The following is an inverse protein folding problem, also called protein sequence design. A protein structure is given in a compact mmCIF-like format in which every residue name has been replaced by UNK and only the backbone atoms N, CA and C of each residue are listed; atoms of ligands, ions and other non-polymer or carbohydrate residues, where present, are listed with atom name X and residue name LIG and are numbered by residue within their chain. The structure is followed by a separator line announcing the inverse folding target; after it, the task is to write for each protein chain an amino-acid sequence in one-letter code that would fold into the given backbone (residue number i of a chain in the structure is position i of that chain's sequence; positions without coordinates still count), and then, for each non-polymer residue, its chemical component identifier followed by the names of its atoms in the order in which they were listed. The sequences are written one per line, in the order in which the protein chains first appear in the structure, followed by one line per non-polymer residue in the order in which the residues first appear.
data_IF_776454142799
#
_entry.id   IF_776454142799
#
_cell.length_a   1.000
_cell.length_b   1.000
_cell.length_c   1.000
_cell.angle_alpha   90.00
_cell.angle_beta   90.00
_cell.angle_gamma   90.00
#
_symmetry.space_group_name_H-M   'P 1'
#
loop_
_entity.id
_entity.type
_entity.pdbx_description
1 polymer ?
#
# COMPACT_ATOMS: atom_id res chain seq x y z
N UNK A 1 -9.46 26.76 -65.55
CA UNK A 1 -9.06 26.82 -63.47
C UNK A 1 -8.86 25.00 -63.54
N UNK A 2 -7.81 25.28 -62.78
CA UNK A 2 -7.16 23.83 -62.68
C UNK A 2 -7.47 23.29 -61.41
N UNK A 3 -7.91 22.28 -61.08
CA UNK A 3 -8.26 21.64 -59.91
C UNK A 3 -6.08 20.73 -59.62
N UNK A 4 -5.90 21.30 -58.62
CA UNK A 4 -4.65 20.51 -58.66
C UNK A 4 -4.87 20.01 -57.14
N UNK A 5 -5.47 19.26 -56.87
CA UNK A 5 -5.26 17.94 -55.58
C UNK A 5 -4.13 17.15 -55.91
N UNK A 6 -2.96 17.04 -55.45
CA UNK A 6 -1.87 15.99 -55.00
C UNK A 6 -1.32 16.41 -53.49
N UNK A 7 -1.84 15.00 -53.09
CA UNK A 7 -0.93 15.48 -51.58
C UNK A 7 -1.12 13.56 -51.45
N UNK A 8 -0.41 13.19 -52.37
CA UNK A 8 0.74 12.01 -52.44
C UNK A 8 1.28 11.43 -51.27
N UNK A 9 1.24 11.31 -49.91
CA UNK A 9 1.88 10.54 -49.15
C UNK A 9 2.07 9.47 -49.51
N UNK A 10 3.26 8.70 -50.14
CA UNK A 10 4.02 7.38 -50.95
C UNK A 10 4.33 7.01 -49.58
N UNK A 11 3.72 5.79 -48.96
CA UNK A 11 3.86 4.91 -47.63
C UNK A 11 5.15 3.63 -49.02
N UNK A 12 6.34 4.21 -48.68
CA UNK A 12 7.08 3.03 -48.73
C UNK A 12 6.71 1.93 -48.00
N UNK A 13 6.92 0.81 -48.58
CA UNK A 13 6.22 -0.47 -48.09
C UNK A 13 6.98 -0.57 -46.82
N UNK A 14 6.41 -0.73 -45.91
CA UNK A 14 6.66 -0.71 -44.40
C UNK A 14 6.99 -2.94 -44.65
N UNK A 15 8.14 -3.53 -44.19
CA UNK A 15 8.29 -4.76 -43.88
C UNK A 15 7.21 -5.17 -42.40
N UNK A 16 6.77 -6.10 -43.18
CA UNK A 16 5.54 -6.70 -42.13
C UNK A 16 6.40 -7.22 -40.54
N UNK A 17 7.43 -7.18 -40.72
CA UNK A 17 8.65 -7.57 -39.73
C UNK A 17 8.68 -5.99 -39.16
N UNK A 18 9.09 -5.41 -39.49
CA UNK A 18 8.91 -3.88 -38.79
C UNK A 18 7.76 -3.64 -38.16
N UNK A 19 6.32 -3.98 -38.49
CA UNK A 19 4.80 -3.41 -38.13
C UNK A 19 4.83 -4.42 -37.07
N UNK A 20 5.09 -5.72 -37.16
CA UNK A 20 5.58 -6.67 -35.57
C UNK A 20 6.39 -6.51 -34.73
N UNK A 21 7.25 -5.81 -35.03
CA UNK A 21 8.23 -5.47 -33.86
C UNK A 21 7.86 -4.31 -33.04
N UNK A 22 7.15 -3.98 -34.11
CA UNK A 22 6.91 -2.14 -32.88
C UNK A 22 5.42 -2.19 -32.10
N UNK A 23 4.99 -3.53 -33.11
CA UNK A 23 3.48 -3.95 -31.83
C UNK A 23 4.18 -4.91 -30.71
N UNK A 24 4.92 -5.98 -30.82
CA UNK A 24 5.21 -6.39 -29.75
C UNK A 24 6.36 -5.71 -28.66
N UNK A 25 6.80 -4.50 -29.35
CA UNK A 25 7.46 -3.40 -28.29
C UNK A 25 6.23 -2.69 -27.58
N UNK A 26 5.79 -2.21 -28.51
CA UNK A 26 3.83 -1.80 -28.05
C UNK A 26 3.47 -2.57 -26.60
N UNK A 27 2.77 -3.99 -26.50
CA UNK A 27 2.72 -4.88 -25.66
C UNK A 27 3.54 -4.77 -24.27
N UNK A 28 4.74 -4.97 -24.76
CA UNK A 28 5.49 -5.06 -23.50
C UNK A 28 5.32 -3.63 -22.12
N UNK A 29 5.06 -2.61 -22.93
CA UNK A 29 4.85 -1.58 -22.23
C UNK A 29 3.71 -1.39 -21.15
N UNK A 30 2.59 -2.41 -21.58
CA UNK A 30 1.35 -1.82 -20.94
C UNK A 30 1.38 -3.29 -19.64
N UNK A 31 2.41 -4.14 -19.82
CA UNK A 31 2.07 -5.15 -18.44
C UNK A 31 2.54 -4.57 -17.30
N UNK A 32 3.58 -3.28 -17.03
CA UNK A 32 3.63 -2.72 -15.92
C UNK A 32 2.60 -2.06 -15.06
N UNK A 33 1.58 -1.12 -16.15
CA UNK A 33 0.85 -0.09 -15.65
C UNK A 33 0.17 -0.66 -14.56
N UNK A 34 -0.44 -1.49 -14.52
CA UNK A 34 -2.32 -2.23 -13.47
C UNK A 34 -1.43 -2.68 -13.08
N UNK A 35 -0.06 -2.75 -12.14
CA UNK A 35 0.39 -3.15 -10.77
C UNK A 35 0.70 -2.27 -9.44
N UNK A 36 -0.44 -0.88 -10.17
CA UNK A 36 -0.59 0.15 -8.80
C UNK A 36 -1.29 -0.76 -7.87
N UNK A 37 -0.57 -1.57 -6.61
CA UNK A 37 -0.74 -1.77 -5.50
C UNK A 37 -0.64 -0.43 -4.87
N UNK A 38 -1.53 0.55 -5.40
CA UNK A 38 -1.91 2.12 -5.11
C UNK A 38 -1.13 1.52 -2.79
N UNK A 39 -0.59 1.75 -2.49
CA UNK A 39 0.06 1.87 -1.09
C UNK A 39 -1.38 3.07 -0.21
N UNK A 40 -1.86 2.97 -0.15
CA UNK A 40 -2.93 3.59 0.33
C UNK A 40 -3.16 3.08 1.77
N UNK A 41 -2.24 3.85 2.85
CA UNK A 41 -2.65 3.84 4.01
C UNK A 41 -3.56 3.65 4.55
N UNK A 42 -4.72 3.10 4.36
CA UNK A 42 -5.74 3.39 4.99
C UNK A 42 -6.16 2.46 5.71
N UNK A 43 -6.30 2.50 7.41
CA UNK A 43 -6.62 1.74 8.38
C UNK A 43 -8.07 1.79 8.62
N UNK A 44 -8.63 0.30 8.61
CA UNK A 44 -10.38 0.58 9.50
C UNK A 44 -10.56 -1.23 9.24
N UNK A 45 -11.52 -1.44 10.47
CA UNK A 45 -11.99 -3.05 10.66
C UNK A 45 -13.20 -2.93 10.00
N UNK A 46 -13.68 -1.74 10.07
CA UNK A 46 -15.35 -2.06 9.07
C UNK A 46 -15.09 -0.35 8.21
N UNK A 47 -15.19 -0.72 6.74
CA UNK A 47 -15.25 0.62 6.09
C UNK A 47 -16.10 0.23 4.88
N UNK A 48 -16.87 1.33 4.23
CA UNK A 48 -17.77 1.59 2.94
C UNK A 48 -18.79 0.56 3.32
N UNK A 49 -19.55 0.98 2.79
CA UNK A 49 -21.25 0.23 2.68
C UNK A 49 -21.21 -0.85 2.53
N UNK A 50 -20.41 -2.21 2.48
CA UNK A 50 -20.00 -2.94 2.57
C UNK A 50 -19.26 -3.36 4.35
N UNK A 51 -19.08 -2.60 5.16
CA UNK A 51 -18.64 -2.84 6.77
C UNK A 51 -17.19 -3.88 6.24
N UNK A 52 -16.61 -3.65 4.99
CA UNK A 52 -15.23 -4.58 5.61
C UNK A 52 -13.94 -4.29 5.88
N UNK A 53 -12.96 -4.94 6.48
CA UNK A 53 -12.14 -4.13 6.64
C UNK A 53 -10.94 -4.00 5.58
N UNK A 54 -10.14 -3.03 5.78
CA UNK A 54 -9.42 -2.33 4.28
C UNK A 54 -8.10 -3.74 4.50
N UNK A 55 -7.77 -3.73 3.19
CA UNK A 55 -6.46 -4.41 2.95
C UNK A 55 -5.49 -4.88 3.84
N UNK A 56 -4.86 -3.74 4.76
CA UNK A 56 -4.16 -3.63 5.27
C UNK A 56 -4.42 -4.75 6.59
N UNK A 57 -5.81 -4.23 7.13
CA UNK A 57 -6.48 -5.05 8.32
C UNK A 57 -6.35 -6.37 8.21
N UNK A 58 -7.36 -6.82 6.79
CA UNK A 58 -6.87 -8.58 6.19
C UNK A 58 -5.45 -9.16 6.48
N UNK A 59 -4.74 -8.24 5.36
CA UNK A 59 -3.35 -8.67 5.83
C UNK A 59 -2.80 -9.13 7.04
N UNK A 60 -2.85 -8.41 7.98
CA UNK A 60 -2.50 -8.27 8.92
C UNK A 60 -3.37 -9.81 10.33
N UNK A 61 -4.30 -9.94 10.01
CA UNK A 61 -5.22 -10.66 10.29
C UNK A 61 -4.74 -12.17 9.92
N UNK A 62 -4.13 -12.17 8.78
CA UNK A 62 -3.81 -13.74 7.97
C UNK A 62 -2.37 -13.70 9.03
N UNK A 63 -1.61 -12.45 8.94
CA UNK A 63 -0.06 -12.85 9.81
C UNK A 63 -0.73 -13.37 11.29
N UNK A 64 -1.39 -12.79 11.91
CA UNK A 64 -1.33 -13.31 13.47
C UNK A 64 -2.37 -14.34 13.41
N UNK A 65 -3.18 -15.17 12.57
CA UNK A 65 -4.12 -16.13 12.79
C UNK A 65 -2.84 -16.81 12.07
N UNK A 66 -1.78 -17.60 11.62
CA UNK A 66 -1.24 -18.26 10.77
C UNK A 66 0.39 -17.61 11.84
N UNK A 67 0.20 -16.98 12.95
CA UNK A 67 1.48 -16.83 13.82
C UNK A 67 2.73 -16.63 12.86
N UNK A 68 2.72 -15.71 11.85
CA UNK A 68 3.73 -14.95 10.93
C UNK A 68 4.44 -14.05 12.06
N UNK A 69 4.71 -14.02 12.71
CA UNK A 69 5.18 -12.97 13.63
C UNK A 69 6.41 -12.28 12.90
N UNK A 70 7.52 -13.02 12.72
CA UNK A 70 8.69 -12.47 11.65
C UNK A 70 7.90 -11.52 10.31
N UNK A 71 6.99 -11.60 9.71
CA UNK A 71 6.68 -10.83 8.96
C UNK A 71 5.80 -9.76 9.65
N UNK A 72 5.54 -9.95 10.74
CA UNK A 72 5.16 -8.87 11.26
C UNK A 72 6.34 -7.84 11.67
N UNK A 73 6.97 -8.28 12.16
CA UNK A 73 8.42 -6.82 12.20
C UNK A 73 8.88 -6.61 10.75
N UNK A 74 8.81 -7.26 9.39
CA UNK A 74 8.76 -7.15 8.84
C UNK A 74 8.17 -5.26 7.95
N UNK A 75 7.16 -5.66 8.76
CA UNK A 75 6.25 -4.46 8.34
C UNK A 75 6.35 -3.20 8.96
N UNK A 76 7.42 -3.19 9.82
CA UNK A 76 8.35 -1.92 10.91
C UNK A 76 8.67 -1.11 9.55
N UNK A 77 9.20 -1.70 8.70
CA UNK A 77 10.18 -1.20 7.03
C UNK A 77 9.49 -1.01 5.74
N UNK A 78 8.11 -1.16 5.88
CA UNK A 78 7.09 -1.45 4.68
C UNK A 78 6.99 0.37 4.55
N UNK A 79 6.56 0.47 2.96
CA UNK A 79 6.67 2.07 2.49
C UNK A 79 4.81 2.58 2.73
N UNK A 80 4.23 1.54 4.22
CA UNK A 80 2.63 1.75 4.24
C UNK A 80 2.64 2.21 5.72
N UNK A 81 2.40 3.25 5.84
CA UNK A 81 2.06 4.03 7.06
C UNK A 81 0.94 3.06 8.21
N UNK A 82 -0.13 2.94 7.31
CA UNK A 82 -0.75 2.01 8.35
C UNK A 82 -0.42 0.62 8.31
N UNK A 83 0.40 0.04 7.94
CA UNK A 83 1.32 -1.40 8.03
C UNK A 83 2.38 -1.08 9.15
N UNK A 84 3.17 -0.09 9.03
CA UNK A 84 4.08 0.37 10.05
C UNK A 84 3.19 0.25 11.77
N UNK A 85 1.69 1.25 11.32
CA UNK A 85 1.07 1.15 12.75
C UNK A 85 0.52 0.13 13.17
N UNK A 86 0.58 -0.67 12.84
CA UNK A 86 -0.36 -1.91 13.48
C UNK A 86 0.82 -2.90 13.84
N UNK A 87 2.00 -2.92 12.92
CA UNK A 87 3.00 -3.66 13.10
C UNK A 87 4.28 -3.05 14.31
N UNK A 88 3.67 -1.63 14.92
CA UNK A 88 4.54 -0.92 16.49
C UNK A 88 3.07 -1.85 17.15
N UNK A 89 2.25 -1.82 17.17
CA UNK A 89 1.11 -2.07 18.13
C UNK A 89 1.86 -3.71 18.68
N UNK A 90 1.34 -4.64 17.72
CA UNK A 90 1.07 -5.65 17.21
C UNK A 90 2.68 -6.12 18.19
N UNK A 91 4.31 -5.45 17.60
CA UNK A 91 5.31 -6.03 18.04
C UNK A 91 5.36 -6.18 19.52
N UNK A 92 4.83 -4.72 20.45
CA UNK A 92 4.67 -4.73 21.68
C UNK A 92 3.63 -5.43 22.07
N UNK A 93 2.48 -5.55 21.98
CA UNK A 93 1.66 -6.80 22.43
C UNK A 93 2.62 -8.37 22.19
N UNK A 94 2.90 -8.81 21.39
CA UNK A 94 3.77 -9.74 21.08
C UNK A 94 4.46 -9.94 22.15
N UNK A 95 5.64 -8.79 22.35
CA UNK A 95 6.63 -9.01 22.92
C UNK A 95 6.01 -8.99 24.55
N UNK A 96 5.09 -8.21 25.21
CA UNK A 96 4.52 -7.94 26.32
C UNK A 96 3.83 -10.16 26.44
N UNK A 97 3.76 -10.55 25.88
CA UNK A 97 2.66 -11.84 26.08
C UNK A 97 4.50 -12.92 25.64
N UNK A 98 5.57 -11.85 25.59
CA UNK A 98 6.85 -13.27 25.45
C UNK A 98 6.55 -13.99 24.13
N UNK A 99 5.85 -13.92 22.89
CA UNK A 99 5.67 -14.66 22.08
C UNK A 99 7.12 -14.41 20.68
N UNK A 100 7.86 -12.98 20.98
CA UNK A 100 8.76 -12.26 19.90
C UNK A 100 9.64 -11.69 21.04
N UNK A 101 11.01 -11.47 20.50
CA UNK A 101 11.82 -10.38 21.15
C UNK A 101 12.42 -9.67 19.62
N UNK A 102 12.69 -8.48 20.41
CA UNK A 102 12.80 -7.41 19.41
C UNK A 102 14.20 -6.84 19.79
N UNK A 103 15.02 -6.99 18.49
CA UNK A 103 16.41 -6.74 18.51
C UNK A 103 16.38 -5.38 18.70
N UNK A 104 17.43 -4.96 18.93
CA UNK A 104 18.20 -3.36 19.41
C UNK A 104 17.73 -2.31 17.70
N UNK A 105 17.67 -2.89 16.43
CA UNK A 105 17.18 -2.39 15.46
C UNK A 105 16.26 -2.05 15.37
N UNK A 106 15.06 -3.20 15.53
CA UNK A 106 13.78 -3.26 15.61
C UNK A 106 13.01 -2.09 16.48
N UNK A 107 14.01 -1.98 17.74
CA UNK A 107 13.22 -1.21 18.75
C UNK A 107 13.14 0.37 18.41
N UNK A 108 14.95 0.53 17.64
CA UNK A 108 14.80 1.90 17.33
C UNK A 108 14.07 2.49 16.36
N UNK A 109 13.79 1.24 15.55
CA UNK A 109 12.56 1.70 14.46
C UNK A 109 11.24 1.66 15.22
N UNK A 110 11.06 0.79 15.87
CA UNK A 110 9.57 1.42 16.93
C UNK A 110 9.59 2.66 17.41
N UNK A 111 10.61 3.18 18.17
CA UNK A 111 11.08 4.55 18.83
C UNK A 111 11.00 6.05 17.33
N UNK A 112 11.53 5.70 16.60
CA UNK A 112 11.33 6.24 15.32
C UNK A 112 9.87 6.43 14.86
N UNK A 113 9.09 5.57 14.89
CA UNK A 113 7.62 5.56 14.28
C UNK A 113 7.03 5.96 15.16
N UNK A 114 7.53 6.28 16.74
CA UNK A 114 6.49 6.86 17.60
C UNK A 114 6.62 8.81 17.50
N UNK A 115 7.93 8.88 16.26
CA UNK A 115 7.92 10.14 16.13
C UNK A 115 7.70 10.81 14.72
N UNK A 116 6.93 9.78 14.05
CA UNK A 116 7.28 10.09 12.62
C UNK A 116 5.69 10.97 12.20
N UNK A 117 6.00 11.94 11.39
CA UNK A 117 4.90 12.48 10.46
C UNK A 117 4.58 11.73 9.28
N UNK A 118 4.69 10.86 8.81
CA UNK A 118 4.08 9.61 8.21
C UNK A 118 2.27 9.44 8.16
N UNK A 119 2.23 9.85 7.29
CA UNK A 119 0.01 10.26 7.44
C UNK A 119 -0.75 8.76 7.03
N UNK A 120 -1.82 8.62 7.95
CA UNK A 120 -2.71 7.25 7.67
C UNK A 120 -4.01 7.91 7.80
N UNK A 121 -4.52 7.28 6.72
CA UNK A 121 -6.25 7.43 6.93
C UNK A 121 -7.10 6.70 7.67
N UNK A 122 -7.41 7.02 8.62
CA UNK A 122 -8.29 5.97 9.71
C UNK A 122 -9.64 6.24 8.73
N UNK A 123 -10.54 5.01 8.63
CA UNK A 123 -11.66 4.65 8.17
C UNK A 123 -12.64 4.41 9.52
N UNK A 124 -13.27 4.64 9.65
CA UNK A 124 -14.72 4.17 10.66
C UNK A 124 -16.13 4.21 10.81
N UNK A 125 -16.64 3.35 9.34
CA UNK A 125 -17.83 3.03 8.93
C UNK A 125 -17.82 3.52 7.25
N UNK A 126 -19.27 3.92 7.11
CA UNK A 126 -19.55 4.07 5.43
C UNK A 126 -18.68 5.49 5.00
N UNK A 127 -18.94 6.79 5.76
CA UNK A 127 -18.62 8.17 5.66
C UNK A 127 -17.44 8.60 6.46
N UNK A 128 -17.28 7.65 7.37
CA UNK A 128 -16.04 8.61 7.63
C UNK A 128 -14.60 8.60 7.30
N UNK A 129 -13.71 9.19 7.11
CA UNK A 129 -12.27 9.32 6.27
C UNK A 129 -11.53 10.01 7.22
N UNK A 130 -11.06 10.23 7.98
CA UNK A 130 -10.16 10.73 8.69
C UNK A 130 -8.38 10.81 8.56
N UNK A 131 -7.73 11.89 8.29
CA UNK A 131 -6.27 11.71 8.34
C UNK A 131 -5.59 12.11 9.07
N UNK A 132 -4.44 11.34 10.19
CA UNK A 132 -3.83 11.39 11.18
C UNK A 132 -2.49 11.04 10.59
N UNK A 133 -1.61 11.73 11.80
CA UNK A 133 0.25 11.08 11.31
C UNK A 133 0.45 10.05 12.71
N UNK A 134 1.49 8.90 11.78
CA UNK A 134 1.80 8.13 12.83
C UNK A 134 2.32 8.68 14.41
N UNK A 135 2.92 9.23 14.55
CA UNK A 135 3.31 10.20 15.64
C UNK A 135 1.47 10.41 16.58
N UNK A 136 0.79 10.94 15.96
CA UNK A 136 -0.55 11.65 16.40
C UNK A 136 -1.68 10.39 16.89
N UNK A 137 -1.10 9.47 15.96
CA UNK A 137 -1.77 7.77 16.17
C UNK A 137 -1.08 6.75 17.46
N UNK A 138 0.02 6.77 17.36
CA UNK A 138 0.63 5.83 17.84
C UNK A 138 1.00 6.24 20.01
N UNK A 139 0.57 8.10 19.61
CA UNK A 139 1.06 8.51 21.17
C UNK A 139 -0.46 8.64 21.92
N UNK A 140 -1.72 8.40 21.13
CA UNK A 140 -2.28 8.78 21.97
C UNK A 140 -3.41 7.46 22.46
N UNK A 141 -3.73 7.80 23.85
CA UNK A 141 -4.18 6.70 24.33
C UNK A 141 -5.16 5.53 23.44
N UNK A 142 -5.34 4.79 23.28
CA UNK A 142 -6.25 3.91 23.12
C UNK A 142 -7.29 4.39 22.25
N UNK A 143 -7.04 4.52 20.51
CA UNK A 143 -8.58 4.92 20.01
C UNK A 143 -9.34 3.54 19.71
N UNK A 144 -8.92 2.25 20.26
CA UNK A 144 -10.11 1.49 20.24
C UNK A 144 -10.30 0.95 21.43
N UNK A 145 -10.41 1.73 22.51
CA UNK A 145 -10.86 1.45 24.40
C UNK A 145 -12.18 1.52 24.21
N UNK A 146 -13.20 2.47 23.08
CA UNK A 146 -14.53 2.70 23.34
C UNK A 146 -15.42 2.11 22.47
N UNK A 147 -15.02 0.88 22.06
CA UNK A 147 -16.01 -0.22 20.81
C UNK A 147 -16.28 -1.54 21.81
#
# INVERSE_FOLDING_TARGET
MELKLHNRITFKSINTVSLLILLILGYATTLEAQNSNRINPTLGFSCSFVGKPTAVVIKISELIENSHYDSIKDLLHTGNAAEKYLAVLLCEKLMQEKKIALTISEKKTIRALYQSKETVTICSGCTYFKKTTLHALLTRESYFAEI
#
